data_IF_650679829114
#
_entry.id   IF_650679829114
#
_cell.length_a   1.000
_cell.length_b   1.000
_cell.length_c   1.000
_cell.angle_alpha   90.00
_cell.angle_beta   90.00
_cell.angle_gamma   90.00
#
_symmetry.space_group_name_H-M   'P 1'
#
loop_
_entity.id
_entity.type
_entity.pdbx_description
1 polymer ?
#
# COMPACT_ATOMS: atom_id res chain seq x y z
N UNK A 1 -20.91 -11.43 16.06
CA UNK A 1 -20.54 -11.71 14.81
C UNK A 1 -18.75 -11.34 15.33
N UNK A 2 -17.95 -12.05 15.76
CA UNK A 2 -16.39 -11.78 15.75
C UNK A 2 -15.76 -11.82 14.40
N UNK A 3 -15.98 -10.70 13.52
CA UNK A 3 -15.26 -11.28 12.30
C UNK A 3 -13.95 -9.69 12.57
N UNK A 4 -12.75 -10.76 12.63
CA UNK A 4 -11.50 -9.19 12.60
C UNK A 4 -10.21 -10.24 12.75
N UNK A 5 -10.54 -11.02 14.12
CA UNK A 5 -8.49 -11.12 14.52
C UNK A 5 -8.46 -12.45 13.62
N UNK A 6 -9.07 -13.20 13.72
CA UNK A 6 -8.62 -14.75 12.66
C UNK A 6 -8.29 -14.23 11.38
N UNK A 7 -9.04 -13.49 10.53
CA UNK A 7 -8.22 -13.22 9.05
C UNK A 7 -7.06 -12.43 9.39
N UNK A 8 -6.78 -11.43 10.27
CA UNK A 8 -5.87 -10.36 10.29
C UNK A 8 -4.47 -11.05 11.05
N UNK A 9 -4.72 -11.97 12.16
CA UNK A 9 -3.98 -13.15 12.15
C UNK A 9 -3.13 -13.95 10.66
N UNK A 10 -4.09 -14.23 10.05
CA UNK A 10 -3.66 -14.98 8.61
C UNK A 10 -3.13 -13.51 7.89
N UNK A 11 -3.88 -12.81 7.24
CA UNK A 11 -2.84 -11.53 6.71
C UNK A 11 -2.17 -11.18 7.27
N UNK A 12 -1.68 -11.05 8.49
CA UNK A 12 -0.13 -10.99 9.07
C UNK A 12 0.63 -12.22 8.75
N UNK A 13 0.46 -13.11 8.89
CA UNK A 13 1.29 -14.29 8.74
C UNK A 13 1.41 -14.19 7.29
N UNK A 14 0.84 -13.83 6.28
CA UNK A 14 1.15 -13.73 4.67
C UNK A 14 2.05 -12.62 4.54
N UNK A 15 1.47 -11.72 5.02
CA UNK A 15 2.50 -10.39 4.73
C UNK A 15 3.72 -10.77 5.29
N UNK A 16 4.06 -11.37 6.67
CA UNK A 16 5.31 -11.67 6.91
C UNK A 16 6.28 -12.36 6.35
N UNK A 17 5.24 -13.75 5.30
CA UNK A 17 5.94 -14.76 4.59
C UNK A 17 5.98 -14.19 3.46
N UNK A 18 5.56 -12.92 2.70
CA UNK A 18 5.58 -12.52 1.30
C UNK A 18 7.42 -11.12 1.75
N UNK A 19 6.99 -10.67 3.06
CA UNK A 19 8.40 -10.11 3.41
C UNK A 19 9.41 -11.06 3.57
N UNK A 20 9.48 -12.54 4.09
CA UNK A 20 10.27 -13.12 4.23
C UNK A 20 10.74 -13.74 2.69
N UNK A 21 10.08 -13.96 1.50
CA UNK A 21 10.48 -14.92 0.35
C UNK A 21 11.12 -13.65 -0.64
N UNK A 22 10.35 -11.69 -0.16
CA UNK A 22 11.08 -11.15 -0.99
C UNK A 22 13.01 -10.59 -0.70
N UNK A 23 13.22 -10.95 0.72
CA UNK A 23 14.55 -11.34 1.36
C UNK A 23 15.15 -11.95 1.02
N UNK A 24 14.76 -12.92 0.19
CA UNK A 24 15.70 -13.82 -0.66
C UNK A 24 16.97 -13.97 -1.64
N UNK A 25 17.08 -12.55 -1.92
CA UNK A 25 17.92 -11.91 -3.05
C UNK A 25 19.18 -11.57 -2.35
N UNK A 26 19.11 -11.59 -0.63
CA UNK A 26 20.45 -10.78 -0.28
C UNK A 26 19.82 -11.15 1.43
N UNK A 27 20.60 -11.63 1.69
CA UNK A 27 20.85 -12.28 3.28
C UNK A 27 20.40 -10.93 4.18
N UNK A 28 19.39 -11.13 4.89
CA UNK A 28 19.65 -10.35 6.13
C UNK A 28 17.57 -10.62 7.26
N UNK A 29 18.33 -11.78 7.85
CA UNK A 29 16.97 -11.64 8.54
C UNK A 29 16.41 -11.34 9.38
N UNK A 30 16.51 -10.10 9.66
CA UNK A 30 15.66 -9.64 10.80
C UNK A 30 14.26 -9.48 10.48
N UNK A 31 13.72 -10.11 11.36
CA UNK A 31 11.88 -9.73 11.50
C UNK A 31 11.58 -8.96 11.46
N UNK A 32 10.85 -8.50 10.16
CA UNK A 32 10.27 -7.18 10.69
C UNK A 32 9.28 -6.94 11.58
N UNK A 33 9.74 -6.42 13.15
CA UNK A 33 8.14 -6.37 13.85
C UNK A 33 7.42 -5.41 13.89
N UNK A 34 6.04 -6.14 13.48
CA UNK A 34 4.82 -5.20 13.44
C UNK A 34 4.74 -4.91 14.58
N UNK A 35 4.86 -4.08 15.28
CA UNK A 35 4.44 -3.39 16.45
C UNK A 35 3.51 -2.78 16.13
N UNK A 36 2.54 -4.20 16.84
CA UNK A 36 0.98 -4.03 16.50
C UNK A 36 -0.01 -3.02 17.33
N UNK A 37 0.98 -2.40 18.35
CA UNK A 37 0.38 -1.97 19.58
C UNK A 37 -0.21 -0.59 19.26
N UNK A 38 0.20 -0.05 18.27
CA UNK A 38 -0.27 0.82 17.83
C UNK A 38 -1.11 1.60 16.97
N UNK A 39 -1.50 0.17 16.53
CA UNK A 39 -2.31 -0.12 15.17
C UNK A 39 -3.99 -0.19 15.97
N UNK A 40 -3.73 -0.82 17.30
CA UNK A 40 -5.11 -1.20 18.04
C UNK A 40 -5.89 -0.19 18.71
N UNK A 41 -5.92 0.96 17.83
CA UNK A 41 -7.13 1.94 17.99
C UNK A 41 -8.40 0.90 17.13
N UNK A 42 -8.82 0.25 18.20
CA UNK A 42 -10.21 -0.13 17.21
C UNK A 42 -10.39 0.09 16.17
N UNK A 43 -10.42 -0.94 15.16
CA UNK A 43 -10.49 -0.17 13.41
C UNK A 43 -11.77 0.02 13.96
N UNK A 44 -12.67 1.08 13.18
CA UNK A 44 -13.66 1.90 13.27
C UNK A 44 -14.96 0.51 12.59
N UNK A 45 -14.71 -0.68 12.71
CA UNK A 45 -15.68 -1.79 12.64
C UNK A 45 -16.67 -1.38 11.86
N UNK A 46 -17.81 -0.37 12.84
CA UNK A 46 -19.15 0.37 12.10
C UNK A 46 -18.80 0.92 10.85
N UNK A 47 -17.89 1.59 10.65
CA UNK A 47 -17.17 2.23 8.96
C UNK A 47 -16.71 1.54 8.19
N UNK A 48 -16.02 0.76 8.37
CA UNK A 48 -14.73 -0.53 7.51
C UNK A 48 -15.63 -1.18 6.20
N UNK A 49 -15.25 -0.39 5.22
CA UNK A 49 -15.90 -1.13 3.64
C UNK A 49 -15.02 -1.97 3.28
N UNK A 50 -13.57 -1.42 3.04
CA UNK A 50 -12.29 -1.85 2.27
C UNK A 50 -11.61 -2.79 2.67
N UNK A 51 -11.58 -3.59 2.08
CA UNK A 51 -11.22 -5.51 2.34
C UNK A 51 -9.80 -4.87 2.55
N UNK A 52 -8.79 -5.20 2.45
CA UNK A 52 -7.65 -6.12 2.06
C UNK A 52 -7.42 -6.39 0.78
N UNK A 53 -6.17 -5.74 0.07
CA UNK A 53 -6.03 -6.02 -1.42
C UNK A 53 -4.18 -6.20 -1.66
N UNK A 54 -4.02 -7.17 -2.21
CA UNK A 54 -2.91 -7.52 -2.26
C UNK A 54 -2.67 -6.83 -3.80
N UNK A 55 -1.31 -6.46 -4.04
CA UNK A 55 -0.84 -5.96 -5.43
C UNK A 55 0.16 -6.80 -6.45
N UNK A 56 0.47 -7.94 -5.77
CA UNK A 56 0.89 -8.89 -6.57
C UNK A 56 0.05 -10.07 -7.56
N UNK A 57 0.50 -10.14 -8.62
CA UNK A 57 -0.70 -10.84 -9.49
C UNK A 57 -1.59 -12.26 -9.04
N UNK A 58 -0.71 -12.92 -7.98
CA UNK A 58 -1.36 -14.03 -7.81
C UNK A 58 -2.56 -14.27 -6.71
N UNK A 59 -2.56 -12.93 -6.14
CA UNK A 59 -4.04 -12.19 -5.16
C UNK A 59 -4.49 -11.32 -5.26
N UNK A 60 -4.30 -10.39 -6.75
CA UNK A 60 -4.90 -9.27 -7.25
C UNK A 60 -5.74 -9.11 -7.42
N UNK A 61 -6.97 -8.40 -6.44
CA UNK A 61 -8.50 -8.27 -7.31
C UNK A 61 -8.82 -6.40 -7.38
N UNK A 62 -9.55 -6.15 -8.58
CA UNK A 62 -9.82 -4.61 -8.71
C UNK A 62 -8.97 -4.03 -9.23
N UNK A 63 -7.90 -4.42 -10.02
CA UNK A 63 -7.18 -4.07 -11.12
C UNK A 63 -7.80 -3.58 -11.59
N UNK A 64 -7.54 -1.88 -11.84
CA UNK A 64 -8.55 -0.95 -13.08
C UNK A 64 -7.59 -0.36 -13.88
N UNK A 65 -6.01 -0.34 -14.30
CA UNK A 65 -5.33 0.45 -14.75
C UNK A 65 -6.05 -0.32 -16.23
N UNK A 66 -5.73 0.83 -17.35
CA UNK A 66 -6.13 0.39 -18.32
C UNK A 66 -5.23 -0.83 -19.23
N UNK A 67 -6.11 -1.99 -19.95
CA UNK A 67 -5.68 -3.22 -20.65
C UNK A 67 -4.79 -4.41 -19.50
N UNK A 68 -5.52 -3.82 -18.05
CA UNK A 68 -5.32 -5.30 -17.70
C UNK A 68 -3.51 -5.19 -16.64
N UNK A 69 -3.30 -6.28 -15.81
CA UNK A 69 -1.70 -6.55 -15.03
C UNK A 69 -1.13 -7.05 -16.83
N UNK A 70 -0.26 -6.90 -16.72
CA UNK A 70 1.01 -7.59 -17.67
C UNK A 70 1.95 -7.82 -16.42
N UNK A 71 2.08 -9.52 -16.47
CA UNK A 71 2.67 -9.93 -15.28
C UNK A 71 4.02 -10.30 -16.08
N UNK A 72 4.95 -10.44 -14.99
CA UNK A 72 6.57 -10.25 -14.88
C UNK A 72 7.11 -9.28 -15.91
N UNK A 73 6.59 -8.42 -16.41
CA UNK A 73 7.41 -7.20 -17.80
C UNK A 73 7.20 -5.96 -17.22
N UNK A 74 7.92 -5.14 -17.46
CA UNK A 74 8.22 -3.76 -17.25
C UNK A 74 6.78 -3.27 -17.89
N UNK A 75 5.92 -2.53 -17.52
CA UNK A 75 4.77 -1.94 -18.62
C UNK A 75 4.69 -0.39 -17.74
N UNK A 76 4.39 0.19 -19.14
CA UNK A 76 3.44 1.77 -18.36
C UNK A 76 2.48 1.69 -18.74
N UNK A 77 1.78 2.08 -16.74
CA UNK A 77 0.36 1.91 -16.87
C UNK A 77 0.06 3.63 -16.84
N UNK A 78 -1.53 3.48 -16.92
CA UNK A 78 -1.97 4.77 -17.20
C UNK A 78 -3.55 4.48 -15.58
N UNK A 79 -3.18 5.77 -14.87
CA UNK A 79 -4.66 5.50 -13.80
C UNK A 79 -6.00 5.99 -14.78
N UNK A 80 -6.99 5.12 -14.82
CA UNK A 80 -8.64 5.59 -15.47
C UNK A 80 -9.13 6.81 -14.47
N UNK A 81 -9.36 7.41 -15.51
CA UNK A 81 -10.28 8.94 -14.89
C UNK A 81 -10.87 8.82 -13.71
N UNK A 82 -11.98 7.57 -13.29
CA UNK A 82 -12.52 7.39 -12.25
C UNK A 82 -12.20 5.72 -11.75
N UNK A 83 -12.10 5.64 -10.52
CA UNK A 83 -11.61 4.57 -9.46
C UNK A 83 -12.86 4.63 -9.24
N UNK A 84 -13.83 2.99 -9.61
CA UNK A 84 -14.79 2.99 -7.93
C UNK A 84 -14.12 2.09 -6.80
N UNK A 85 -15.32 2.51 -5.57
CA UNK A 85 -14.70 2.06 -4.41
C UNK A 85 -14.10 0.58 -4.23
N UNK A 86 -12.67 0.26 -3.91
CA UNK A 86 -12.16 -1.14 -3.61
C UNK A 86 -11.00 -1.46 -4.74
N UNK A 87 -11.31 -0.04 -6.25
CA UNK A 87 -10.39 -0.57 -7.05
C UNK A 87 -9.52 0.23 -6.82
N UNK A 88 -7.94 -0.11 -7.31
CA UNK A 88 -6.65 0.32 -7.62
C UNK A 88 -6.02 0.05 -8.93
N UNK A 89 -5.20 1.54 -9.37
CA UNK A 89 -4.65 1.46 -10.61
C UNK A 89 -3.02 1.68 -9.93
N UNK A 90 -2.34 1.60 -11.64
CA UNK A 90 -0.54 2.00 -11.49
C UNK A 90 -0.53 3.33 -12.57
N UNK A 91 0.10 4.31 -12.68
CA UNK A 91 0.53 4.96 -13.36
C UNK A 91 2.40 5.04 -13.16
N UNK A 92 2.77 4.81 -14.74
CA UNK A 92 4.43 5.06 -14.81
C UNK A 92 4.98 3.02 -14.90
N UNK A 93 5.80 3.26 -15.01
CA UNK A 93 6.62 1.99 -15.50
C UNK A 93 6.80 1.04 -14.37
N UNK A 94 6.04 0.31 -14.01
CA UNK A 94 5.92 -0.95 -13.19
C UNK A 94 6.19 -2.31 -13.84
N UNK A 95 6.12 -3.41 -12.82
CA UNK A 95 6.23 -4.64 -12.77
C UNK A 95 5.96 -5.54 -12.05
N UNK A 96 4.37 -6.00 -12.89
CA UNK A 96 3.69 -6.88 -11.55
C UNK A 96 4.40 -8.29 -11.48
N UNK A 97 4.99 -8.25 -10.67
CA UNK A 97 5.30 -9.79 -9.86
C UNK A 97 4.81 -10.85 -9.55
N UNK A 98 4.95 -11.80 -9.00
CA UNK A 98 3.91 -12.77 -7.99
C UNK A 98 3.26 -12.27 -6.65
N UNK A 99 3.98 -11.57 -5.84
CA UNK A 99 3.59 -11.56 -4.78
C UNK A 99 3.67 -9.51 -4.56
N UNK A 100 4.67 -9.21 -5.27
CA UNK A 100 4.89 -7.62 -5.30
C UNK A 100 4.99 -6.66 -6.84
N UNK A 101 4.29 -5.74 -6.42
CA UNK A 101 4.48 -5.03 -7.96
C UNK A 101 6.03 -3.59 -7.22
N UNK A 102 6.24 -3.86 -8.29
CA UNK A 102 7.98 -3.49 -8.50
C UNK A 102 7.95 -1.76 -9.30
N UNK A 103 8.21 -0.77 -8.67
CA UNK A 103 8.41 0.65 -9.54
C UNK A 103 9.83 0.17 -10.20
N UNK A 104 9.86 0.36 -11.21
CA UNK A 104 11.08 0.83 -12.23
C UNK A 104 11.60 1.57 -12.43
N UNK A 105 10.74 2.66 -12.48
CA UNK A 105 11.43 4.30 -12.90
C UNK A 105 10.67 4.95 -11.71
N UNK A 106 11.50 6.07 -11.74
CA UNK A 106 10.73 7.55 -10.81
C UNK A 106 9.89 7.93 -11.43
N UNK A 107 8.60 8.63 -10.32
CA UNK A 107 7.49 9.42 -10.69
C UNK A 107 6.44 7.96 -10.72
N UNK A 108 6.72 6.79 -10.59
CA UNK A 108 5.12 5.90 -10.73
C UNK A 108 4.58 6.18 -9.44
N UNK A 109 3.16 5.57 -9.92
CA UNK A 109 2.13 6.43 -8.58
C UNK A 109 1.22 4.91 -8.65
N UNK A 110 0.85 4.83 -7.43
CA UNK A 110 -0.17 3.82 -6.80
C UNK A 110 -2.04 4.41 -6.39
N UNK A 111 -2.94 4.66 -7.22
CA UNK A 111 -3.99 5.15 -7.15
C UNK A 111 -4.82 3.82 -6.16
N UNK A 112 -5.50 4.51 -5.06
CA UNK A 112 -6.39 3.33 -4.66
C UNK A 112 -7.73 3.99 -4.12
N UNK A 113 -8.87 3.73 -4.47
CA UNK A 113 -10.41 4.54 -4.29
C UNK A 113 -10.45 3.59 -2.99
N UNK A 114 -11.25 3.80 -1.41
CA UNK A 114 -11.52 3.36 -0.51
C UNK A 114 -12.19 3.59 0.41
N UNK A 115 -12.94 3.03 1.56
CA UNK A 115 -13.95 3.68 2.29
C UNK A 115 -13.45 2.99 4.06
N UNK A 116 -12.45 3.98 4.69
CA UNK A 116 -11.69 3.19 6.17
C UNK A 116 -11.72 4.37 6.56
N UNK A 117 -11.03 4.58 8.01
CA UNK A 117 -10.49 5.49 8.60
C UNK A 117 -9.18 5.36 8.33
N UNK A 118 -8.39 4.56 8.53
CA UNK A 118 -6.50 4.22 8.49
C UNK A 118 -6.74 3.46 7.12
N UNK A 119 -5.87 3.83 5.81
CA UNK A 119 -5.16 3.37 4.87
C UNK A 119 -3.99 2.95 4.80
N UNK A 120 -3.10 1.87 5.38
CA UNK A 120 -1.83 1.52 5.55
C UNK A 120 -1.65 0.99 3.87
N UNK A 121 -0.04 0.81 3.66
CA UNK A 121 0.60 -0.44 2.23
C UNK A 121 1.81 -0.70 2.86
N UNK A 122 1.83 -2.57 2.93
CA UNK A 122 2.62 -3.16 3.09
C UNK A 122 3.52 -2.54 1.85
N UNK A 123 4.86 -1.96 2.26
CA UNK A 123 5.93 -1.78 1.06
C UNK A 123 7.60 -1.90 1.84
N UNK A 124 8.67 -1.86 0.54
CA UNK A 124 9.69 -1.58 0.84
C UNK A 124 10.86 -1.05 -0.02
N UNK A 125 12.11 -0.77 0.21
CA UNK A 125 12.74 -0.82 -0.82
C UNK A 125 13.33 -1.90 -1.21
N UNK A 126 13.11 -2.37 -3.03
CA UNK A 126 14.10 -3.40 -3.46
C UNK A 126 15.18 -3.99 -2.79
N UNK A 127 16.14 -2.72 -2.97
CA UNK A 127 17.20 -2.77 -2.41
C UNK A 127 17.66 -2.18 -1.00
N UNK A 128 18.12 -3.09 -0.06
CA UNK A 128 18.02 -2.58 1.72
C UNK A 128 19.06 -1.46 1.28
N UNK A 129 18.44 -0.35 2.02
CA UNK A 129 19.41 0.80 2.40
C UNK A 129 19.70 1.51 1.29
N UNK A 130 18.48 1.75 0.36
CA UNK A 130 18.64 2.29 -0.64
C UNK A 130 17.24 3.09 -0.44
N UNK A 131 17.30 4.14 -0.07
CA UNK A 131 15.29 4.74 0.79
C UNK A 131 14.42 5.35 -0.72
N UNK A 132 13.29 5.06 -0.34
CA UNK A 132 12.74 5.47 -1.40
C UNK A 132 11.39 6.76 -0.97
N UNK A 133 12.29 8.06 -1.54
CA UNK A 133 10.94 8.78 -0.81
C UNK A 133 9.77 9.02 -1.91
N UNK A 134 8.42 9.49 -1.18
CA UNK A 134 7.49 9.24 -1.34
C UNK A 134 6.48 10.66 -1.43
N UNK A 135 5.34 10.91 -1.82
CA UNK A 135 4.66 11.63 -1.26
C UNK A 135 2.73 11.18 -1.47
N UNK A 136 2.18 11.38 -0.95
CA UNK A 136 0.55 10.96 -0.68
C UNK A 136 -0.33 12.16 -0.98
N UNK A 137 -1.50 11.70 -1.62
CA UNK A 137 -2.48 12.72 -2.04
C UNK A 137 -3.67 11.76 -1.48
N UNK A 138 -4.62 12.89 -0.98
CA UNK A 138 -5.89 12.28 -0.39
C UNK A 138 -6.96 12.89 -1.30
N UNK A 139 -7.79 12.75 -2.38
CA UNK A 139 -8.82 12.93 -3.11
C UNK A 139 -8.11 14.74 -3.98
N UNK A 140 -6.86 14.10 -4.58
CA UNK A 140 -5.79 15.16 -4.95
C UNK A 140 -5.21 16.26 -4.03
N UNK A 141 -4.81 16.19 -2.79
CA UNK A 141 -4.76 17.19 -2.18
C UNK A 141 -3.63 16.95 -0.76
N UNK A 142 -2.88 17.28 -0.18
CA UNK A 142 -2.10 16.96 0.64
C UNK A 142 -3.23 16.59 1.90
N UNK A 143 -2.58 15.36 2.57
CA UNK A 143 -3.54 14.94 3.41
C UNK A 143 -4.00 16.06 4.59
N UNK A 144 -3.27 16.64 5.04
CA UNK A 144 -3.42 17.53 6.07
C UNK A 144 -3.27 17.39 7.79
N UNK A 145 -4.20 16.97 8.28
CA UNK A 145 -4.75 16.77 9.48
C UNK A 145 -5.57 14.85 9.58
N UNK A 146 -5.24 14.69 8.34
CA UNK A 146 -5.97 13.07 7.67
C UNK A 146 -4.23 12.35 7.29
N UNK A 147 -3.55 12.55 7.64
CA UNK A 147 -1.74 12.19 7.52
C UNK A 147 -2.03 11.37 8.45
N UNK A 148 -1.26 10.01 8.20
CA UNK A 148 -0.78 8.60 9.16
C UNK A 148 0.31 8.97 9.41
N UNK A 149 0.99 8.25 10.84
CA UNK A 149 2.02 8.74 11.39
C UNK A 149 3.19 8.33 10.48
N UNK A 150 3.51 7.99 9.68
CA UNK A 150 4.52 7.40 8.56
C UNK A 150 4.72 8.94 7.50
N UNK A 151 3.65 9.56 7.68
CA UNK A 151 3.88 10.72 6.65
C UNK A 151 3.32 12.26 7.12
N UNK A 152 4.25 13.23 6.43
CA UNK A 152 3.79 14.61 7.37
C UNK A 152 2.89 15.56 6.70
N UNK A 153 2.19 16.30 7.55
CA UNK A 153 0.72 17.09 6.81
C UNK A 153 0.59 17.30 5.19
N UNK A 154 1.97 17.36 4.60
CA UNK A 154 1.99 18.14 3.37
C UNK A 154 2.05 16.70 2.38
N UNK A 155 2.12 15.49 3.02
CA UNK A 155 1.81 13.97 2.40
C UNK A 155 3.39 13.71 2.43
N UNK A 156 4.34 13.93 2.61
CA UNK A 156 5.21 13.48 2.31
C UNK A 156 6.12 12.04 3.28
N UNK A 157 6.63 11.01 2.86
CA UNK A 157 7.62 10.41 3.68
C UNK A 157 8.95 9.58 2.88
N UNK A 158 9.14 8.69 4.06
CA UNK A 158 10.53 8.01 3.23
C UNK A 158 10.45 6.36 3.22
N UNK A 159 10.22 5.67 2.64
CA UNK A 159 10.35 4.21 2.73
C UNK A 159 11.98 3.86 3.21
N UNK A 160 12.62 3.45 3.89
CA UNK A 160 13.97 2.98 4.03
C UNK A 160 14.08 1.28 4.79
N UNK A 161 12.57 0.93 4.98
CA UNK A 161 13.07 -0.62 5.46
C UNK A 161 11.05 -1.35 4.57
N UNK A 162 11.36 -2.73 4.84
CA UNK A 162 10.42 -3.40 4.24
C UNK A 162 9.15 -3.24 5.50
N UNK A 163 8.09 -3.05 5.86
CA UNK A 163 7.06 -3.03 6.62
C UNK A 163 6.07 -2.32 6.15
N UNK A 164 4.94 -2.14 7.47
CA UNK A 164 3.86 -1.46 7.29
C UNK A 164 3.71 -0.22 7.50
N UNK A 165 3.23 0.85 6.34
CA UNK A 165 3.09 2.42 6.43
C UNK A 165 2.13 2.84 7.32
N UNK A 166 1.64 3.35 8.03
CA UNK A 166 0.43 4.09 7.91
C UNK A 166 0.33 5.18 6.92
N UNK A 167 -0.58 5.51 6.00
CA UNK A 167 -0.44 6.30 5.17
C UNK A 167 -1.13 7.61 5.49
N UNK A 168 -2.91 6.82 5.85
CA UNK A 168 -4.07 7.79 5.76
C UNK A 168 -4.49 7.38 7.20
N UNK A 169 -4.80 8.44 7.82
CA UNK A 169 -6.09 8.32 8.86
C UNK A 169 -6.55 9.75 8.84
N UNK A 170 -8.30 9.28 8.14
CA UNK A 170 -9.04 10.03 8.40
C UNK A 170 -10.45 10.62 9.05
N UNK A 171 -10.64 11.94 9.66
CA UNK A 171 -10.98 12.23 10.74
C UNK A 171 -12.47 11.80 10.24
N UNK A 172 -13.50 12.06 11.24
CA UNK A 172 -14.67 11.91 10.88
C UNK A 172 -15.33 12.76 10.74
N UNK A 173 -16.21 13.11 9.89
CA UNK A 173 -17.40 11.36 9.23
C UNK A 173 -16.36 10.47 8.14
N UNK A 174 -16.08 9.48 8.64
CA UNK A 174 -15.11 8.44 7.41
C UNK A 174 -16.52 8.49 6.07
N UNK A 175 -15.49 8.88 5.09
CA UNK A 175 -15.84 8.65 3.87
C UNK A 175 -15.15 7.72 3.02
N UNK A 176 -15.89 7.73 1.71
CA UNK A 176 -15.18 7.10 0.28
C UNK A 176 -14.11 8.11 0.07
N UNK A 177 -12.81 7.58 -0.27
CA UNK A 177 -11.65 8.88 -1.02
C UNK A 177 -11.08 8.53 -2.36
N UNK A 178 -10.52 8.99 -2.24
CA UNK A 178 -9.34 8.61 -3.45
C UNK A 178 -7.88 8.62 -2.66
N UNK A 179 -7.30 8.07 -2.66
CA UNK A 179 -5.72 7.97 -2.00
C UNK A 179 -4.68 7.69 -3.50
N UNK A 180 -3.88 8.57 -3.65
CA UNK A 180 -2.75 8.32 -4.31
C UNK A 180 -1.42 8.73 -3.80
N UNK A 181 -0.59 7.42 -3.99
CA UNK A 181 1.02 7.78 -3.68
C UNK A 181 1.63 8.04 -5.05
N UNK A 182 2.46 8.81 -5.09
CA UNK A 182 3.92 8.79 -6.26
C UNK A 182 5.10 8.88 -5.24
N UNK A 183 5.83 7.81 -5.38
CA UNK A 183 7.23 7.41 -5.35
C UNK A 183 8.49 8.62 -6.45
N UNK A 184 8.69 9.27 -5.66
CA UNK A 184 9.70 10.35 -5.93
C UNK A 184 11.44 9.68 -6.87
N UNK A 185 11.21 8.42 -5.95
CA UNK A 185 12.24 7.85 -6.47
C UNK A 185 12.00 6.06 -7.46
N UNK A 186 12.55 5.29 -8.10
CA UNK A 186 12.84 3.62 -8.64
C UNK A 186 13.07 3.09 -7.32
N UNK A 187 12.23 1.52 -7.40
CA UNK A 187 12.91 0.74 -7.12
C UNK A 187 12.05 0.44 -5.44
N UNK A 188 11.04 0.97 -5.33
CA UNK A 188 9.61 0.40 -4.18
C UNK A 188 9.62 -0.84 -4.64
N UNK A 189 8.93 -1.50 -3.81
CA UNK A 189 8.05 -2.91 -3.59
C UNK A 189 6.99 -2.51 -2.86
N UNK A 190 6.14 -2.95 -3.35
CA UNK A 190 4.88 -2.45 -3.40
C UNK A 190 4.23 -4.03 -2.90
N UNK A 191 2.99 -4.33 -1.43
CA UNK A 191 2.77 -5.81 -1.31
C UNK A 191 1.24 -5.84 -1.35
N UNK A 192 1.08 -5.23 -0.31
CA UNK A 192 -0.90 -4.82 0.16
C UNK A 192 -1.22 -3.71 0.36
N UNK A 193 -2.27 -3.33 0.25
CA UNK A 193 -3.06 -2.09 1.40
C UNK A 193 -4.35 -3.29 2.06
N UNK A 194 -3.55 -2.74 3.58
CA UNK A 194 -4.65 -2.59 4.63
C UNK A 194 -5.54 -1.53 5.04
N UNK A 195 -6.61 -1.78 5.88
CA UNK A 195 -7.20 -0.77 6.51
C UNK A 195 -7.83 -1.03 7.57
N UNK A 196 -8.27 -0.06 8.51
CA UNK A 196 -8.38 0.12 9.84
C UNK A 196 -9.43 1.21 10.02
#
# INVERSE_FOLDING_TARGET
HQFGEGEYEQSERIIQQLLSEAGTGGIGHDLVSVDARGAEVAADWSSLKSPENYVGYERTENFASRGGAVLDKPQVYAVPARLKLNNWALSGDWTVGKGATVLNKANGRIAYRFHARDLHLVMGPAVRGTPVRFRVLIDGQPPGAAHGIDVDEQGNGTITEQRLYQLIRQQKPIADRQFEIEFLDSGVEAFAFTFG
#
